data_IF_070835415288
#
_entry.id   IF_070835415288
#
_cell.length_a   1.000
_cell.length_b   1.000
_cell.length_c   1.000
_cell.angle_alpha   90.00
_cell.angle_beta   90.00
_cell.angle_gamma   90.00
#
_symmetry.space_group_name_H-M   'P 1'
#
loop_
_entity.id
_entity.type
_entity.pdbx_description
1 polymer ?
#
# COMPACT_ATOMS: atom_id res chain seq x y z
N UNK A 1 -8.37 15.06 -12.23
CA UNK A 1 -7.96 15.44 -11.33
C UNK A 1 -6.84 15.03 -10.23
N UNK A 2 -5.73 16.21 -9.87
CA UNK A 2 -4.16 16.04 -9.75
C UNK A 2 -4.27 15.35 -8.34
N UNK A 3 -3.05 14.44 -8.35
CA UNK A 3 -3.11 13.77 -6.72
C UNK A 3 -3.21 14.27 -5.64
N UNK A 4 -2.77 15.56 -5.75
CA UNK A 4 -2.76 16.46 -4.71
C UNK A 4 -3.66 16.68 -4.29
N UNK A 5 -4.87 16.60 -5.17
CA UNK A 5 -6.37 16.63 -4.98
C UNK A 5 -7.29 15.66 -4.67
N UNK A 6 -6.62 14.73 -5.15
CA UNK A 6 -7.24 12.89 -4.39
C UNK A 6 -7.43 13.40 -2.84
N UNK A 7 -5.43 13.41 -2.68
CA UNK A 7 -5.60 13.14 -1.08
C UNK A 7 -6.28 14.37 0.02
N UNK A 8 -6.65 15.52 -0.82
CA UNK A 8 -7.86 16.78 -0.43
C UNK A 8 -9.23 15.77 0.24
N UNK A 9 -9.42 15.68 -1.15
CA UNK A 9 -10.74 15.06 -1.57
C UNK A 9 -11.09 13.61 -0.51
N UNK A 10 -10.28 13.11 -0.03
CA UNK A 10 -10.71 12.20 1.29
C UNK A 10 -10.40 12.59 2.82
N UNK A 11 -10.03 13.89 2.99
CA UNK A 11 -9.97 14.44 3.96
C UNK A 11 -11.06 15.81 4.33
N UNK A 12 -11.77 16.00 3.14
CA UNK A 12 -12.92 17.02 3.34
C UNK A 12 -14.04 16.56 3.24
N UNK A 13 -15.10 15.58 3.60
CA UNK A 13 -16.18 14.70 3.55
C UNK A 13 -16.45 15.00 5.07
N UNK A 14 -16.50 15.55 5.93
CA UNK A 14 -17.22 15.62 6.99
C UNK A 14 -18.72 16.23 7.21
N UNK A 15 -20.00 15.94 7.08
CA UNK A 15 -21.24 16.19 6.85
C UNK A 15 -21.33 15.27 8.38
N UNK A 16 -21.12 16.79 9.62
CA UNK A 16 -21.59 16.32 10.56
C UNK A 16 -23.20 15.55 10.93
N UNK A 17 -23.20 14.53 11.18
CA UNK A 17 -24.39 13.93 12.00
C UNK A 17 -24.16 13.76 13.25
N UNK A 18 -24.44 14.86 14.23
CA UNK A 18 -24.33 14.30 16.03
C UNK A 18 -25.69 13.72 16.24
N UNK A 19 -25.61 12.55 16.24
CA UNK A 19 -26.33 11.99 17.16
C UNK A 19 -25.57 11.23 18.38
N UNK A 20 -26.35 11.93 19.25
CA UNK A 20 -25.91 11.40 20.62
C UNK A 20 -26.05 10.43 21.23
N UNK A 21 -25.23 9.19 21.21
CA UNK A 21 -26.10 8.06 22.02
C UNK A 21 -25.13 7.53 23.22
N UNK A 22 -25.51 8.17 24.11
CA UNK A 22 -25.24 7.42 25.54
C UNK A 22 -24.49 6.01 25.46
N UNK A 23 -23.50 5.98 25.26
CA UNK A 23 -22.72 4.63 26.05
C UNK A 23 -22.54 4.50 27.10
N UNK A 24 -23.05 3.48 27.96
CA UNK A 24 -22.79 3.30 28.83
C UNK A 24 -20.99 2.67 29.04
N UNK A 25 -20.32 3.59 30.17
CA UNK A 25 -19.32 3.35 30.61
C UNK A 25 -19.11 1.92 31.00
N UNK A 26 -18.22 1.28 29.97
CA UNK A 26 -17.52 -0.01 30.21
C UNK A 26 -16.21 0.02 31.21
N UNK A 27 -16.39 -0.22 32.45
CA UNK A 27 -15.30 -0.19 33.25
C UNK A 27 -13.87 -0.63 32.38
N UNK A 28 -13.22 -0.02 31.85
CA UNK A 28 -11.95 -0.06 31.57
C UNK A 28 -10.76 -1.01 32.51
N UNK A 29 -11.07 -2.37 32.45
CA UNK A 29 -10.50 -2.88 33.57
C UNK A 29 -9.12 -2.39 32.98
N UNK A 30 -8.10 -1.70 34.35
CA UNK A 30 -6.90 -2.10 34.17
C UNK A 30 -5.94 -3.47 33.23
N UNK A 31 -6.11 -3.24 32.53
CA UNK A 31 -4.86 -4.24 31.51
C UNK A 31 -3.41 -3.78 31.99
N UNK A 32 -3.23 -4.52 32.60
CA UNK A 32 -1.54 -3.98 33.21
C UNK A 32 -0.89 -4.56 31.68
N UNK A 33 -0.68 -2.89 31.22
CA UNK A 33 0.26 -2.69 30.30
C UNK A 33 1.06 -3.55 29.77
N UNK A 34 1.05 -4.52 28.18
CA UNK A 34 2.25 -5.52 27.53
C UNK A 34 2.70 -4.74 26.58
N UNK A 35 3.84 -4.34 27.42
CA UNK A 35 4.89 -3.58 26.29
C UNK A 35 5.27 -4.59 25.02
N UNK A 36 5.09 -4.59 23.72
CA UNK A 36 5.56 -5.31 22.54
C UNK A 36 6.89 -4.91 22.38
N UNK A 37 7.78 -5.84 22.00
CA UNK A 37 8.57 -5.57 21.10
C UNK A 37 8.31 -5.21 19.76
N UNK A 38 7.89 -4.16 19.37
CA UNK A 38 7.41 -3.60 18.15
C UNK A 38 8.19 -2.84 17.52
N UNK A 39 8.47 -3.01 15.86
CA UNK A 39 8.93 -1.89 15.15
C UNK A 39 8.02 -1.36 14.59
N UNK A 40 8.14 -0.03 14.48
CA UNK A 40 7.09 1.39 13.69
C UNK A 40 7.35 1.75 13.29
N UNK A 41 6.63 2.59 12.22
CA UNK A 41 6.77 3.06 11.01
C UNK A 41 5.84 4.09 10.49
N UNK A 42 6.21 5.00 9.88
CA UNK A 42 5.17 6.07 9.08
C UNK A 42 6.04 6.08 7.25
N UNK A 43 4.52 6.06 6.32
CA UNK A 43 4.78 6.40 5.21
C UNK A 43 4.78 8.11 5.08
N UNK A 44 5.82 8.56 4.68
CA UNK A 44 6.24 9.64 3.80
C UNK A 44 5.48 10.57 2.60
N UNK A 45 4.23 10.82 2.10
CA UNK A 45 4.29 11.26 1.06
C UNK A 45 3.98 12.89 0.49
N UNK A 46 4.04 13.64 1.96
CA UNK A 46 4.52 15.12 2.13
C UNK A 46 6.02 15.37 2.50
N UNK A 47 6.77 16.33 1.56
CA UNK A 47 8.04 16.41 2.06
C UNK A 47 8.49 17.36 3.21
N UNK A 48 7.40 18.32 3.14
CA UNK A 48 7.74 19.69 4.09
C UNK A 48 8.71 20.74 2.68
N UNK A 49 9.09 21.87 3.11
CA UNK A 49 9.14 23.12 2.55
C UNK A 49 10.44 22.93 2.57
N UNK A 50 10.89 22.67 3.96
CA UNK A 50 12.95 23.02 4.13
C UNK A 50 12.88 21.75 5.26
N UNK A 51 14.23 22.10 5.45
CA UNK A 51 14.90 21.20 6.19
C UNK A 51 14.86 20.88 7.73
N UNK A 52 14.23 22.29 7.70
CA UNK A 52 13.83 22.21 9.56
C UNK A 52 12.20 21.86 10.35
N UNK A 53 11.63 21.83 8.74
CA UNK A 53 10.39 21.29 9.32
C UNK A 53 10.55 20.04 9.36
N UNK A 54 11.37 19.17 8.44
CA UNK A 54 11.28 18.27 8.36
C UNK A 54 12.11 16.94 9.55
N UNK A 55 13.03 18.05 9.90
CA UNK A 55 13.70 18.00 11.51
C UNK A 55 12.87 17.56 12.70
N UNK A 56 11.28 18.70 12.71
CA UNK A 56 10.71 18.96 13.77
C UNK A 56 9.92 17.47 13.89
N UNK A 57 9.15 17.27 12.07
CA UNK A 57 8.68 15.74 12.33
C UNK A 57 9.44 14.46 12.56
N UNK A 58 10.62 14.53 12.01
CA UNK A 58 11.72 13.02 12.56
C UNK A 58 11.65 13.16 14.00
N UNK A 59 12.33 14.32 14.75
CA UNK A 59 11.94 14.38 16.04
C UNK A 59 10.74 13.91 16.79
N UNK A 60 9.35 14.50 16.80
CA UNK A 60 8.10 13.73 16.78
C UNK A 60 7.75 12.06 16.38
N UNK A 61 8.65 11.86 15.65
CA UNK A 61 8.46 10.46 15.05
C UNK A 61 9.32 9.61 16.08
N UNK A 62 10.62 9.94 16.59
CA UNK A 62 11.26 9.06 17.35
C UNK A 62 10.88 9.21 18.34
N UNK A 63 10.39 10.21 19.14
CA UNK A 63 9.85 10.40 20.48
C UNK A 63 8.37 9.75 21.23
N UNK A 64 7.77 9.36 19.64
CA UNK A 64 6.39 8.36 19.39
C UNK A 64 6.88 7.32 19.46
N UNK A 65 8.34 6.57 19.94
CA UNK A 65 8.65 5.38 19.35
C UNK A 65 8.32 4.77 18.00
N UNK A 66 8.68 5.53 17.19
CA UNK A 66 8.75 4.76 15.62
C UNK A 66 10.05 4.83 15.40
N UNK A 67 10.43 3.55 14.41
CA UNK A 67 12.08 2.81 14.42
C UNK A 67 12.71 3.46 13.25
N UNK A 68 11.69 3.83 12.09
CA UNK A 68 12.03 4.29 10.97
C UNK A 68 10.81 5.07 10.20
N UNK A 69 11.57 5.22 8.93
CA UNK A 69 10.28 6.23 7.63
C UNK A 69 10.52 6.24 6.50
N UNK A 70 9.15 5.80 5.92
CA UNK A 70 9.60 5.34 4.43
C UNK A 70 8.51 6.48 3.62
N UNK A 71 9.92 7.42 3.05
CA UNK A 71 9.73 8.63 2.20
C UNK A 71 9.81 8.16 0.71
N UNK A 72 8.76 8.75 -0.59
CA UNK A 72 8.18 9.11 -1.60
C UNK A 72 9.36 9.50 -2.27
N UNK A 73 10.13 9.40 -2.26
CA UNK A 73 10.98 10.20 -3.36
C UNK A 73 12.25 11.16 -2.19
N UNK A 74 12.78 11.92 -2.95
CA UNK A 74 14.17 13.02 -1.91
C UNK A 74 14.70 11.77 -1.22
N UNK A 75 14.84 10.73 -1.72
CA UNK A 75 15.80 9.44 -0.35
C UNK A 75 17.28 10.19 -0.13
N UNK A 76 17.92 10.59 -0.47
CA UNK A 76 19.38 11.24 -0.13
C UNK A 76 19.15 12.47 1.19
N UNK A 77 17.73 13.03 0.81
CA UNK A 77 17.65 14.33 1.88
C UNK A 77 16.92 13.14 2.68
N UNK A 78 16.08 12.47 3.27
CA UNK A 78 15.80 12.00 4.06
C UNK A 78 16.59 11.13 4.87
N UNK A 79 17.55 10.21 4.01
CA UNK A 79 19.00 10.21 4.78
C UNK A 79 19.54 10.46 5.52
N UNK A 80 19.98 11.61 5.49
CA UNK A 80 20.79 12.70 5.93
C UNK A 80 20.18 13.44 6.96
N UNK A 81 18.51 13.37 6.89
CA UNK A 81 17.96 14.12 7.91
C UNK A 81 17.72 13.33 9.09
N UNK A 82 17.41 11.76 8.56
CA UNK A 82 17.01 10.57 9.83
C UNK A 82 18.33 10.02 10.45
N UNK A 83 19.14 10.24 10.19
CA UNK A 83 20.22 9.72 10.55
C UNK A 83 20.92 11.11 12.03
N UNK A 84 20.08 11.97 11.88
CA UNK A 84 20.40 12.87 13.01
C UNK A 84 19.22 12.81 14.11
N UNK A 85 18.20 11.48 13.99
CA UNK A 85 17.76 10.90 15.18
C UNK A 85 17.76 9.48 14.75
N UNK A 86 18.75 8.79 14.47
CA UNK A 86 18.63 7.46 14.55
C UNK A 86 17.57 6.41 14.14
N UNK A 87 16.87 7.16 13.01
CA UNK A 87 15.83 6.47 12.10
C UNK A 87 16.21 5.38 10.93
N UNK A 88 15.80 4.59 10.81
CA UNK A 88 15.71 4.06 9.53
C UNK A 88 14.97 4.52 8.19
N UNK A 89 15.91 4.41 7.01
CA UNK A 89 14.87 4.82 6.08
C UNK A 89 14.64 3.69 4.76
N UNK A 90 13.71 3.63 4.56
CA UNK A 90 13.11 2.43 3.70
C UNK A 90 12.76 3.54 2.30
N UNK A 91 12.93 3.01 1.13
CA UNK A 91 12.64 3.66 -0.34
C UNK A 91 11.18 3.31 -0.17
N UNK A 92 9.80 4.07 -0.05
CA UNK A 92 9.09 3.97 -0.79
C UNK A 92 8.66 4.23 -2.23
N UNK A 93 8.30 3.39 -2.61
CA UNK A 93 8.48 3.37 -4.25
C UNK A 93 7.17 3.02 -5.08
N UNK A 94 6.59 3.79 -5.87
CA UNK A 94 5.47 3.57 -6.51
C UNK A 94 6.12 2.92 -8.13
N UNK A 95 5.13 1.38 -8.06
CA UNK A 95 6.15 -0.09 -8.73
C UNK A 95 4.99 0.55 -10.48
N UNK A 96 3.95 0.07 -10.32
CA UNK A 96 3.30 0.12 -12.14
C UNK A 96 2.38 1.23 -11.81
N UNK A 97 2.23 2.04 -10.96
CA UNK A 97 1.24 3.32 -11.24
C UNK A 97 2.08 4.33 -12.04
N UNK A 98 2.22 4.64 -13.28
CA UNK A 98 3.65 5.80 -13.58
C UNK A 98 2.46 6.97 -14.55
N UNK A 99 1.82 7.54 -13.76
CA UNK A 99 0.74 8.42 -14.39
C UNK A 99 1.43 9.82 -14.02
N UNK A 100 3.12 10.12 -13.26
CA UNK A 100 3.83 11.18 -13.44
C UNK A 100 5.03 11.13 -14.30
N UNK A 101 4.87 9.75 -14.87
CA UNK A 101 6.24 9.56 -15.57
C UNK A 101 5.82 9.82 -17.38
N UNK A 102 6.32 11.28 -17.57
CA UNK A 102 6.07 11.97 -19.08
C UNK A 102 7.05 11.37 -19.74
N UNK A 103 7.77 10.86 -19.94
CA UNK A 103 9.10 9.82 -20.51
C UNK A 103 8.40 8.77 -21.26
N UNK A 104 7.91 7.73 -19.73
CA UNK A 104 6.84 6.27 -20.35
C UNK A 104 5.98 7.15 -21.38
N UNK A 105 5.31 7.77 -20.78
CA UNK A 105 3.97 8.33 -21.86
C UNK A 105 4.16 8.67 -22.59
N UNK A 106 4.92 9.60 -23.16
CA UNK A 106 5.61 9.85 -24.44
C UNK A 106 6.02 9.10 -25.61
N UNK A 107 6.86 8.49 -25.28
CA UNK A 107 7.83 7.52 -25.83
C UNK A 107 7.70 5.68 -25.94
N UNK A 108 6.90 5.73 -24.79
CA UNK A 108 6.07 4.03 -24.32
C UNK A 108 5.10 3.63 -23.89
N UNK A 109 3.75 4.39 -24.67
CA UNK A 109 2.44 4.59 -24.54
C UNK A 109 1.90 2.60 -24.55
N UNK A 110 2.61 2.15 -25.32
CA UNK A 110 2.58 0.53 -25.52
C UNK A 110 2.88 -0.33 -24.30
N UNK A 111 3.81 0.33 -23.60
CA UNK A 111 3.67 -0.61 -22.57
C UNK A 111 2.44 -0.55 -21.54
N UNK A 112 1.95 0.66 -21.75
CA UNK A 112 0.59 0.60 -20.24
C UNK A 112 -0.36 -0.72 -20.49
N UNK A 113 -1.13 -0.96 -19.34
CA UNK A 113 -1.90 -1.94 -19.71
C UNK A 113 -3.49 -1.15 -20.37
N UNK A 114 -3.90 -2.29 -20.81
CA UNK A 114 -4.90 -2.66 -21.52
C UNK A 114 -6.22 -3.19 -21.30
N UNK A 115 -7.57 -2.19 -20.60
CA UNK A 115 -9.05 -2.92 -19.77
C UNK A 115 -9.36 -3.82 -21.39
N UNK A 116 -10.26 -4.70 -20.71
CA UNK A 116 -11.10 -5.50 -21.14
C UNK A 116 -11.74 -5.22 -22.43
N UNK A 117 -12.09 -3.58 -22.47
CA UNK A 117 -12.89 -3.12 -23.72
C UNK A 117 -11.72 -2.50 -24.30
N UNK A 118 -10.55 -2.83 -24.83
CA UNK A 118 -9.42 -2.68 -25.16
C UNK A 118 -8.62 -1.14 -25.40
N UNK A 119 -8.89 -0.56 -24.36
CA UNK A 119 -8.10 0.87 -23.68
C UNK A 119 -7.43 0.97 -23.29
N UNK A 120 -6.33 2.03 -23.52
CA UNK A 120 -5.11 1.79 -22.82
C UNK A 120 -5.49 2.70 -21.56
N UNK A 121 -4.71 2.88 -20.61
CA UNK A 121 -4.26 3.14 -19.69
C UNK A 121 -3.84 4.64 -19.50
N UNK A 122 -3.00 4.96 -20.65
CA UNK A 122 -2.61 5.86 -21.12
C UNK A 122 -4.16 7.29 -21.30
N UNK A 123 -4.91 6.45 -22.11
CA UNK A 123 -5.88 7.73 -22.75
C UNK A 123 -7.39 7.33 -22.07
N UNK A 124 -7.23 6.62 -21.72
CA UNK A 124 -8.23 5.88 -20.76
C UNK A 124 -8.12 5.71 -19.29
N UNK A 125 -7.82 6.19 -18.39
CA UNK A 125 -7.16 5.73 -17.12
C UNK A 125 -8.12 5.58 -15.96
N UNK A 126 -8.87 4.49 -15.33
CA UNK A 126 -9.34 4.26 -14.75
C UNK A 126 -9.17 5.32 -13.48
N UNK A 127 -10.68 6.06 -13.11
CA UNK A 127 -10.69 6.59 -11.81
C UNK A 127 -10.66 8.04 -11.89
N UNK A 128 -9.12 7.76 -12.38
CA UNK A 128 -8.10 9.71 -12.20
C UNK A 128 -7.12 9.63 -12.96
N UNK A 129 -7.03 10.60 -13.92
CA UNK A 129 -5.84 10.71 -15.04
C UNK A 129 -4.34 10.37 -14.68
N UNK A 130 -3.93 10.66 -13.35
CA UNK A 130 -2.55 9.55 -13.11
C UNK A 130 -2.82 8.23 -12.89
N UNK A 131 -3.88 7.80 -13.18
CA UNK A 131 -3.89 6.38 -12.90
C UNK A 131 -3.64 5.27 -14.22
N UNK A 132 -2.42 5.83 -14.84
CA UNK A 132 -1.57 5.17 -15.79
C UNK A 132 -0.70 3.94 -15.35
N UNK A 133 -1.29 2.61 -16.03
CA UNK A 133 -0.40 1.29 -14.85
C UNK A 133 0.49 1.12 -16.20
N UNK A 134 2.00 0.33 -15.61
CA UNK A 134 2.59 -0.43 -16.64
C UNK A 134 2.46 -1.45 -16.71
N UNK A 135 2.11 -2.46 -17.64
CA UNK A 135 1.89 -4.00 -17.87
C UNK A 135 3.17 -4.79 -17.11
N UNK A 136 2.90 -5.57 -16.47
CA UNK A 136 4.17 -6.43 -15.62
C UNK A 136 4.31 -7.54 -16.55
N UNK A 137 3.78 -7.40 -17.81
CA UNK A 137 3.95 -9.14 -18.59
C UNK A 137 5.25 -8.79 -19.54
N UNK A 138 5.25 -7.28 -19.37
CA UNK A 138 6.16 -6.27 -20.76
C UNK A 138 7.69 -6.94 -20.67
N UNK A 139 8.61 -7.56 -20.94
CA UNK A 139 9.81 -7.43 -20.77
C UNK A 139 10.52 -5.86 -20.45
N UNK A 140 10.34 -5.40 -21.52
CA UNK A 140 11.16 -3.54 -21.46
C UNK A 140 10.40 -3.30 -20.39
N UNK A 141 9.32 -3.08 -19.69
CA UNK A 141 8.97 -2.46 -18.57
C UNK A 141 9.23 -3.06 -17.69
N UNK A 142 9.61 -4.42 -17.31
CA UNK A 142 10.21 -4.98 -16.16
C UNK A 142 11.93 -4.49 -16.42
N UNK A 143 12.49 -4.08 -17.23
CA UNK A 143 13.86 -3.72 -17.59
C UNK A 143 14.04 -2.11 -17.06
N UNK A 144 12.70 -1.27 -17.40
CA UNK A 144 13.16 -0.39 -16.96
C UNK A 144 12.78 0.19 -15.85
N UNK A 145 12.07 -0.90 -15.12
CA UNK A 145 11.54 -0.77 -13.50
C UNK A 145 12.87 -1.12 -12.85
N UNK A 146 13.70 -2.05 -12.99
CA UNK A 146 15.01 -2.70 -12.64
C UNK A 146 15.98 -1.57 -12.70
N UNK A 147 16.20 -0.92 -13.35
CA UNK A 147 16.92 0.37 -13.06
C UNK A 147 17.50 1.06 -12.65
N UNK A 148 15.13 1.21 -12.34
CA UNK A 148 15.17 2.57 -10.79
C UNK A 148 15.40 1.94 -9.83
N UNK A 149 15.35 0.72 -9.28
CA UNK A 149 15.81 -0.78 -8.46
C UNK A 149 17.24 -0.45 -8.25
N UNK A 150 18.32 -0.05 -9.14
CA UNK A 150 19.57 0.11 -9.61
C UNK A 150 19.77 2.02 -8.50
N UNK A 151 19.22 2.60 -9.30
CA UNK A 151 19.57 4.04 -8.86
C UNK A 151 19.62 4.37 -7.26
N UNK A 152 18.33 3.25 -7.00
CA UNK A 152 17.63 3.31 -5.54
C UNK A 152 18.84 2.54 -4.23
N UNK A 153 19.17 1.42 -5.06
CA UNK A 153 20.00 0.80 -4.36
C UNK A 153 21.39 0.73 -4.16
N UNK A 154 21.74 2.41 -5.23
CA UNK A 154 23.25 3.05 -5.15
C UNK A 154 22.96 3.80 -3.89
N UNK A 155 22.16 4.39 -2.85
CA UNK A 155 22.13 4.92 -1.93
C UNK A 155 22.43 3.71 -0.29
N UNK A 156 23.43 3.99 -0.35
CA UNK A 156 23.89 2.93 0.87
C UNK A 156 23.76 2.72 2.24
N UNK A 157 23.11 4.07 2.52
CA UNK A 157 21.91 3.71 4.09
C UNK A 157 20.54 3.84 3.79
N UNK A 158 19.99 3.43 2.73
CA UNK A 158 18.55 3.22 2.02
C UNK A 158 18.87 1.24 3.02
N UNK A 159 17.71 1.19 4.31
CA UNK A 159 17.41 -0.07 4.46
C UNK A 159 16.68 -1.02 3.78
N UNK A 160 15.57 -0.92 2.79
CA UNK A 160 14.70 -1.36 1.83
C UNK A 160 14.27 -0.68 0.53
N UNK A 161 14.26 -1.74 -0.40
CA UNK A 161 13.14 -1.28 -1.30
C UNK A 161 12.00 -1.30 -1.01
N UNK A 162 10.88 -0.48 -0.75
CA UNK A 162 9.69 -0.65 -0.16
C UNK A 162 8.71 -0.37 -1.97
N UNK A 163 8.53 -1.35 -1.96
CA UNK A 163 6.95 -1.64 -3.26
C UNK A 163 5.53 -1.25 -2.89
N UNK A 164 5.08 0.00 -3.70
CA UNK A 164 3.30 0.37 -3.65
C UNK A 164 3.26 0.07 -5.09
N UNK A 165 2.07 0.18 -5.23
CA UNK A 165 1.05 0.09 -6.49
C UNK A 165 1.78 -1.04 -7.37
N UNK A 166 2.32 -2.04 -6.62
CA UNK A 166 2.88 -3.19 -7.18
C UNK A 166 1.01 -4.24 -7.64
N UNK A 167 0.69 -3.71 -8.26
CA UNK A 167 -0.98 -4.66 -8.09
C UNK A 167 -1.41 -4.08 -9.53
N UNK A 168 -2.46 -4.95 -10.37
CA UNK A 168 -3.31 -3.91 -10.86
C UNK A 168 -4.15 -2.95 -10.49
N UNK A 169 -4.85 -2.50 -11.60
CA UNK A 169 -5.67 -1.24 -11.44
C UNK A 169 -6.89 -1.79 -10.25
N UNK A 170 -7.70 -1.19 -9.31
CA UNK A 170 -8.45 -1.63 -8.92
C UNK A 170 -9.87 -1.95 -9.85
N UNK A 171 -10.01 -3.23 -9.57
CA UNK A 171 -11.19 -4.02 -10.25
C UNK A 171 -12.50 -3.68 -9.92
N UNK A 172 -12.33 -2.96 -8.52
CA UNK A 172 -13.77 -3.15 -7.60
C UNK A 172 -12.84 -2.22 -6.83
N UNK A 173 -13.47 -0.88 -6.81
CA UNK A 173 -13.16 0.27 -5.47
C UNK A 173 -12.76 -0.39 -4.46
N UNK A 174 -12.36 -0.13 -3.14
CA UNK A 174 -13.47 -0.04 -1.51
C UNK A 174 -14.63 0.65 -1.26
N UNK A 175 -15.61 -0.23 -0.80
CA UNK A 175 -16.85 0.85 -0.90
C UNK A 175 -16.85 1.95 -0.21
N UNK A 176 -16.26 2.54 0.57
CA UNK A 176 -16.06 4.14 1.10
C UNK A 176 -15.67 5.14 -0.17
N UNK A 177 -14.60 4.66 -1.06
CA UNK A 177 -13.90 5.00 -2.25
C UNK A 177 -14.74 5.93 -3.27
N UNK A 178 -16.32 4.55 -3.47
CA UNK A 178 -17.03 4.60 -4.38
C UNK A 178 -17.25 6.08 -4.73
N UNK A 179 -18.24 6.71 -3.70
CA UNK A 179 -18.81 7.85 -4.09
C UNK A 179 -17.67 8.96 -4.00
N UNK A 180 -16.59 8.77 -4.13
CA UNK A 180 -15.61 9.82 -4.13
C UNK A 180 -15.44 10.63 -5.88
N UNK A 181 -15.90 8.90 -6.62
CA UNK A 181 -16.09 8.51 -7.77
C UNK A 181 -17.16 8.99 -8.32
N UNK A 182 -17.99 8.93 -7.75
CA UNK A 182 -19.69 8.91 -7.78
C UNK A 182 -19.92 7.85 -8.89
N UNK A 183 -19.46 7.07 -8.55
CA UNK A 183 -19.97 4.91 -8.96
C UNK A 183 -20.21 4.29 -8.06
N UNK A 184 -21.40 3.58 -8.42
CA UNK A 184 -21.18 2.02 -7.87
C UNK A 184 -20.77 0.99 -7.98
N UNK A 185 -19.67 -0.08 -7.58
CA UNK A 185 -19.81 -1.03 -8.07
C UNK A 185 -20.21 -2.28 -7.69
N UNK A 186 -20.76 -3.06 -8.20
CA UNK A 186 -21.90 -3.89 -7.24
C UNK A 186 -21.07 -5.74 -8.02
N UNK A 187 -20.34 -5.67 -8.63
CA UNK A 187 -19.45 -6.79 -9.69
C UNK A 187 -18.17 -5.84 -10.30
N UNK A 188 -17.61 -7.17 -11.36
CA UNK A 188 -16.36 -6.29 -12.14
C UNK A 188 -17.07 -6.12 -13.29
N UNK A 189 -16.52 -4.72 -13.81
CA UNK A 189 -17.07 -4.46 -15.22
C UNK A 189 -15.78 -4.28 -16.27
N UNK A 190 -15.85 -4.19 -17.06
CA UNK A 190 -15.28 -4.62 -18.15
C UNK A 190 -14.04 -3.02 -18.37
N UNK A 191 -14.20 -2.16 -18.01
CA UNK A 191 -13.55 -0.77 -17.94
C UNK A 191 -12.73 -0.76 -17.00
N UNK A 192 -12.86 -1.30 -15.98
CA UNK A 192 -11.77 -1.26 -15.05
C UNK A 192 -11.53 -2.91 -14.69
N UNK A 193 -11.15 -3.73 -15.69
CA UNK A 193 -10.22 -5.49 -15.67
C UNK A 193 -9.45 -5.03 -16.30
N UNK A 194 -8.31 -5.44 -15.93
CA UNK A 194 -6.95 -5.10 -16.41
C UNK A 194 -6.11 -6.40 -16.32
N UNK A 195 -5.17 -6.49 -17.22
CA UNK A 195 -4.94 -6.50 -18.30
C UNK A 195 -4.71 -7.16 -19.50
N UNK A 196 -5.26 -6.52 -20.47
CA UNK A 196 -5.73 -7.53 -22.23
C UNK A 196 -4.98 -7.00 -23.13
N UNK A 197 -4.06 -5.94 -23.12
CA UNK A 197 -2.75 -5.91 -23.76
C UNK A 197 -2.42 -7.28 -24.37
N UNK A 198 -1.69 -6.99 -25.78
CA UNK A 198 -1.15 -7.97 -26.70
C UNK A 198 -0.33 -8.70 -25.99
N UNK A 199 0.45 -8.38 -25.54
CA UNK A 199 1.78 -9.04 -24.36
C UNK A 199 0.90 -10.10 -23.26
N UNK A 200 -0.39 -9.62 -22.74
CA UNK A 200 -0.55 -10.63 -21.56
C UNK A 200 -1.33 -11.36 -22.18
N UNK A 201 -2.53 -11.09 -23.52
CA UNK A 201 -3.35 -12.19 -24.36
C UNK A 201 -2.65 -12.97 -25.32
N UNK A 202 -1.67 -12.83 -25.53
CA UNK A 202 -0.46 -13.70 -26.29
C UNK A 202 -0.14 -14.72 -25.77
N UNK A 203 0.59 -14.53 -24.62
CA UNK A 203 1.26 -14.77 -23.58
C UNK A 203 0.42 -16.20 -22.81
N UNK A 204 -0.58 -15.28 -22.41
CA UNK A 204 -1.78 -16.71 -22.02
C UNK A 204 -1.83 -17.28 -23.26
N UNK A 205 -2.21 -17.29 -24.03
CA UNK A 205 -2.54 -17.99 -25.24
C UNK A 205 -1.78 -19.06 -26.01
N UNK A 206 -0.33 -18.52 -25.42
CA UNK A 206 0.68 -19.53 -26.42
C UNK A 206 0.66 -20.97 -24.65
N UNK A 207 0.38 -20.29 -23.41
CA UNK A 207 0.42 -21.37 -22.50
C UNK A 207 -0.70 -21.73 -22.00
N UNK A 208 -1.82 -21.80 -22.93
CA UNK A 208 -3.49 -22.71 -22.49
C UNK A 208 -4.37 -22.66 -23.37
N UNK A 209 -3.80 -21.87 -24.51
CA UNK A 209 -4.63 -22.31 -26.06
C UNK A 209 -5.68 -20.95 -26.14
N UNK A 210 -6.07 -20.20 -25.16
CA UNK A 210 -7.10 -19.83 -25.41
C UNK A 210 -6.97 -18.37 -25.17
N UNK A 211 -7.65 -17.48 -25.82
CA UNK A 211 -7.32 -16.00 -25.86
C UNK A 211 -8.41 -15.23 -24.80
N UNK A 212 -7.85 -15.01 -23.39
CA UNK A 212 -8.81 -14.78 -22.48
C UNK A 212 -9.69 -12.93 -22.77
N UNK A 213 -9.81 -12.72 -23.72
CA UNK A 213 -10.61 -11.65 -24.13
C UNK A 213 -11.85 -12.67 -24.78
N UNK A 214 -12.11 -13.63 -24.87
CA UNK A 214 -13.15 -14.67 -25.64
C UNK A 214 -14.12 -14.89 -24.20
N UNK A 215 -13.20 -14.88 -22.81
CA UNK A 215 -14.15 -15.45 -22.05
C UNK A 215 -15.29 -14.76 -21.44
N UNK A 216 -16.51 -15.08 -21.59
CA UNK A 216 -17.60 -14.46 -21.06
C UNK A 216 -17.67 -13.84 -19.62
N UNK A 217 -17.09 -15.08 -18.56
CA UNK A 217 -16.89 -14.42 -17.39
C UNK A 217 -15.37 -14.98 -16.79
N UNK A 218 -14.31 -13.47 -17.08
CA UNK A 218 -12.84 -14.09 -17.02
C UNK A 218 -13.04 -13.38 -15.57
N UNK A 219 -13.70 -13.01 -14.93
CA UNK A 219 -13.76 -12.51 -13.09
C UNK A 219 -13.48 -14.33 -12.49
N UNK A 220 -14.41 -15.07 -13.07
CA UNK A 220 -14.66 -16.37 -12.29
C UNK A 220 -13.55 -17.53 -13.31
N UNK A 221 -13.12 -17.14 -13.93
CA UNK A 221 -11.57 -18.29 -14.63
C UNK A 221 -10.16 -18.43 -13.77
N UNK A 222 -10.55 -19.33 -13.26
CA UNK A 222 -9.49 -19.21 -12.45
C UNK A 222 -7.90 -19.10 -12.79
N UNK A 223 -7.69 -19.73 -13.89
CA UNK A 223 -5.94 -19.85 -14.87
C UNK A 223 -5.83 -18.35 -14.82
N UNK A 224 -7.14 -18.04 -15.57
CA UNK A 224 -6.82 -16.48 -16.00
C UNK A 224 -6.33 -15.34 -14.55
N UNK A 225 -7.21 -15.42 -13.74
CA UNK A 225 -6.75 -15.20 -12.51
C UNK A 225 -5.39 -15.54 -11.88
N UNK A 226 -4.89 -16.25 -12.05
CA UNK A 226 -3.79 -17.36 -11.89
C UNK A 226 -2.83 -16.72 -12.74
N UNK A 227 -3.00 -16.24 -13.58
CA UNK A 227 -2.17 -16.00 -14.28
C UNK A 227 -1.48 -14.64 -14.72
N UNK A 228 -2.75 -13.92 -14.03
CA UNK A 228 -2.38 -12.10 -14.02
C UNK A 228 -1.95 -12.13 -12.48
N UNK A 229 -2.04 -13.10 -11.75
CA UNK A 229 -1.44 -12.98 -9.96
C UNK A 229 0.23 -13.25 -10.16
N UNK A 230 0.49 -14.26 -11.34
CA UNK A 230 2.09 -14.69 -11.60
C UNK A 230 2.52 -13.63 -12.25
N UNK A 231 2.16 -12.89 -13.14
CA UNK A 231 2.74 -11.70 -13.78
C UNK A 231 3.73 -11.14 -12.63
N UNK A 232 2.73 -10.04 -11.58
CA UNK A 232 3.20 -9.69 -10.35
C UNK A 232 4.04 -10.19 -9.55
N UNK A 233 3.61 -11.63 -9.11
CA UNK A 233 4.57 -12.33 -8.38
C UNK A 233 6.14 -12.85 -8.83
N UNK A 234 6.26 -12.87 -10.15
CA UNK A 234 7.50 -12.91 -11.09
C UNK A 234 8.02 -11.51 -11.15
N UNK A 235 7.80 -10.26 -11.42
CA UNK A 235 8.19 -9.16 -11.06
C UNK A 235 8.69 -8.98 -9.41
N UNK A 236 8.04 -8.95 -8.65
CA UNK A 236 8.68 -9.05 -7.58
C UNK A 236 9.53 -10.03 -7.13
N UNK A 237 9.48 -11.00 -7.17
CA UNK A 237 10.56 -12.48 -6.93
C UNK A 237 11.94 -11.82 -7.77
N UNK A 238 11.78 -11.35 -9.21
CA UNK A 238 13.70 -11.00 -9.95
C UNK A 238 13.67 -9.63 -8.77
N UNK A 239 12.69 -8.67 -8.40
CA UNK A 239 13.30 -7.83 -7.98
C UNK A 239 13.91 -8.47 -6.23
N UNK A 240 13.49 -8.99 -6.07
CA UNK A 240 13.93 -9.56 -4.41
C UNK A 240 15.23 -9.84 -4.42
N UNK A 241 15.41 -11.01 -5.58
CA UNK A 241 16.91 -11.30 -5.73
C UNK A 241 17.73 -10.59 -6.09
N UNK A 242 17.50 -9.49 -7.11
CA UNK A 242 18.06 -8.24 -7.09
C UNK A 242 18.57 -7.37 -6.00
N UNK A 243 17.78 -6.94 -5.01
CA UNK A 243 17.55 -6.02 -3.96
C UNK A 243 18.26 -7.27 -2.87
N UNK A 244 18.10 -8.85 -2.67
CA UNK A 244 18.99 -8.88 -2.14
C UNK A 244 20.61 -9.25 -1.90
N UNK A 245 20.83 -9.49 -3.68
CA UNK A 245 22.35 -9.47 -4.09
C UNK A 245 23.15 -8.07 -3.71
N UNK A 246 22.32 -7.09 -3.77
CA UNK A 246 22.54 -5.60 -3.11
C UNK A 246 23.04 -5.26 -1.72
N UNK A 247 22.84 -6.65 -0.73
CA UNK A 247 22.53 -6.67 0.84
C UNK A 247 21.51 -5.63 1.20
N UNK A 248 20.62 -5.16 0.44
CA UNK A 248 19.39 -4.61 1.15
C UNK A 248 18.13 -5.12 1.17
N UNK A 249 17.00 -4.61 1.85
CA UNK A 249 15.25 -5.97 1.90
C UNK A 249 14.76 -5.89 1.24
N UNK A 250 13.88 -6.43 0.74
CA UNK A 250 12.72 -5.74 0.08
C UNK A 250 11.10 -6.10 0.66
N UNK A 251 10.31 -4.95 0.72
CA UNK A 251 9.24 -5.05 1.60
C UNK A 251 8.22 -4.02 0.57
N UNK A 252 7.35 -4.64 0.78
CA UNK A 252 5.82 -3.62 0.41
C UNK A 252 4.83 -3.54 0.45
N UNK A 253 4.08 -2.80 0.74
CA UNK A 253 2.77 -2.05 0.91
C UNK A 253 1.64 -3.06 0.10
N UNK A 254 0.58 -3.62 0.86
CA UNK A 254 -0.07 -4.49 0.19
C UNK A 254 -1.27 -4.32 0.94
N UNK A 255 -2.55 -5.08 -0.12
CA UNK A 255 -3.75 -4.98 0.39
C UNK A 255 -3.97 -5.41 1.40
N UNK A 256 -5.28 -5.10 2.77
CA UNK A 256 -5.62 -5.39 3.82
C UNK A 256 -5.37 -6.84 3.75
N UNK A 257 -5.71 -8.02 3.09
CA UNK A 257 -5.96 -9.37 3.43
C UNK A 257 -5.71 -9.90 2.29
N UNK A 258 -4.87 -11.32 2.14
CA UNK A 258 -4.94 -11.94 0.98
C UNK A 258 -6.35 -11.79 -0.22
N UNK A 259 -7.26 -12.65 0.50
CA UNK A 259 -8.78 -11.88 0.10
C UNK A 259 -9.06 -11.18 -0.66
N UNK A 260 -8.99 -10.16 0.00
CA UNK A 260 -9.31 -8.75 -0.44
C UNK A 260 -8.73 -8.61 -1.73
N UNK A 261 -7.11 -8.80 -1.61
CA UNK A 261 -6.10 -8.06 -2.30
C UNK A 261 -6.26 -8.93 -3.67
N UNK A 262 -6.90 -10.04 -3.45
CA UNK A 262 -6.99 -11.60 -4.76
C UNK A 262 -8.33 -10.79 -5.79
N UNK A 263 -9.16 -10.24 -4.82
CA UNK A 263 -10.41 -10.03 -5.41
C UNK A 263 -10.36 -8.61 -6.29
N UNK A 264 -9.90 -7.50 -5.34
CA UNK A 264 -9.93 -5.97 -5.89
C UNK A 264 -8.50 -5.41 -7.19
N UNK A 265 -7.44 -6.30 -6.58
CA UNK A 265 -6.53 -5.88 -6.77
C UNK A 265 -5.46 -6.57 -7.93
N UNK A 266 -6.06 -8.31 -7.72
CA UNK A 266 -5.63 -9.00 -8.39
C UNK A 266 -3.83 -9.42 -7.88
N UNK A 267 -3.76 -8.45 -6.61
CA UNK A 267 -2.38 -9.20 -6.08
C UNK A 267 -2.37 -10.06 -5.00
N UNK A 268 -1.66 -11.42 -4.81
CA UNK A 268 -1.37 -12.44 -4.20
C UNK A 268 0.26 -12.39 -3.56
N UNK A 269 0.28 -11.29 -2.95
CA UNK A 269 0.95 -11.30 -2.09
C UNK A 269 1.64 -12.34 -1.32
N UNK A 270 1.18 -12.89 -0.85
CA UNK A 270 1.27 -14.28 -0.17
C UNK A 270 2.16 -15.63 -0.82
N UNK A 271 2.38 -15.08 -2.07
CA UNK A 271 3.63 -16.13 -3.02
C UNK A 271 4.66 -15.39 -2.74
N UNK A 272 4.83 -13.40 -2.97
CA UNK A 272 6.16 -13.09 -2.42
C UNK A 272 7.40 -13.67 -1.97
N UNK A 273 8.11 -13.61 -2.03
CA UNK A 273 9.70 -13.41 -1.45
C UNK A 273 9.89 -11.99 -0.98
N UNK A 274 8.96 -11.62 0.10
CA UNK A 274 9.30 -10.30 0.64
C UNK A 274 10.32 -10.68 2.01
N UNK A 275 10.87 -9.64 2.94
CA UNK A 275 11.70 -9.34 3.46
C UNK A 275 10.91 -9.01 4.76
N UNK A 276 9.82 -8.43 4.57
CA UNK A 276 8.85 -7.99 5.51
C UNK A 276 7.45 -7.67 4.61
N UNK A 277 6.50 -7.60 5.19
CA UNK A 277 4.86 -7.41 4.29
C UNK A 277 4.56 -5.87 5.27
N UNK A 278 3.33 -4.85 4.49
CA UNK A 278 3.38 -4.07 5.15
C UNK A 278 1.51 -3.45 4.79
N UNK A 279 0.58 -4.66 5.13
CA UNK A 279 -0.57 -4.78 4.52
C UNK A 279 -1.63 -2.73 5.26
N UNK A 280 -1.99 -2.35 4.14
CA UNK A 280 -3.16 -1.53 4.49
C UNK A 280 -4.35 -1.59 5.04
N UNK A 281 -4.53 -1.79 6.49
CA UNK A 281 -5.53 -2.29 6.83
C UNK A 281 -6.33 -1.15 7.21
N UNK A 282 -6.95 -0.14 6.04
CA UNK A 282 -6.86 1.30 6.22
C UNK A 282 -8.90 0.59 6.86
N UNK A 283 -9.15 0.26 7.90
CA UNK A 283 -10.94 -0.28 8.14
C UNK A 283 -11.64 0.55 8.02
N UNK A 284 -11.68 1.76 7.66
CA UNK A 284 -12.69 2.83 6.93
C UNK A 284 -12.78 3.12 5.92
N UNK A 285 -12.23 2.64 5.27
CA UNK A 285 -12.38 2.10 3.78
C UNK A 285 -13.37 0.92 3.44
N UNK A 286 -13.41 0.37 4.35
CA UNK A 286 -14.12 -0.66 4.27
C UNK A 286 -15.45 -1.41 5.45
N UNK A 287 -15.60 0.09 5.57
CA UNK A 287 -16.77 0.34 6.54
C UNK A 287 -16.57 -0.44 8.30
N UNK A 288 -15.49 -0.96 8.50
CA UNK A 288 -15.15 -1.48 9.43
C UNK A 288 -14.33 -0.74 11.29
N UNK A 289 -14.98 -1.08 12.03
CA UNK A 289 -14.68 -0.50 13.07
C UNK A 289 -12.68 -1.24 13.57
N UNK A 290 -12.16 -0.52 14.45
CA UNK A 290 -10.77 -0.51 14.99
C UNK A 290 -10.83 -2.37 15.06
N UNK A 291 -11.42 -3.36 15.35
CA UNK A 291 -11.32 -4.71 16.20
C UNK A 291 -11.38 -5.42 14.63
N UNK A 292 -11.69 -4.91 13.40
CA UNK A 292 -11.45 -5.47 12.41
C UNK A 292 -10.01 -5.27 11.89
N UNK A 293 -9.21 -4.51 12.28
CA UNK A 293 -8.06 -4.12 12.58
C UNK A 293 -6.81 -5.63 12.37
N UNK A 294 -7.66 -6.15 13.79
CA UNK A 294 -7.09 -7.75 14.51
C UNK A 294 -7.68 -9.00 13.97
N UNK A 295 -8.54 -8.89 13.66
CA UNK A 295 -8.96 -9.59 12.11
C UNK A 295 -8.26 -10.04 11.13
N UNK A 296 -8.47 -8.85 10.54
CA UNK A 296 -7.53 -8.79 9.24
C UNK A 296 -5.95 -9.47 9.18
N UNK A 297 -5.32 -8.73 10.40
CA UNK A 297 -3.99 -8.95 11.07
C UNK A 297 -4.08 -10.51 11.13
N UNK A 298 -4.96 -11.38 11.68
CA UNK A 298 -5.28 -12.69 12.14
C UNK A 298 -4.97 -13.44 10.64
N UNK A 299 -5.82 -13.11 9.63
CA UNK A 299 -6.11 -13.23 8.44
C UNK A 299 -4.78 -13.71 7.62
N UNK A 300 -4.48 -12.63 7.61
CA UNK A 300 -2.95 -12.31 6.74
C UNK A 300 -2.13 -13.27 7.43
N UNK A 301 -1.51 -13.30 9.05
CA UNK A 301 -1.08 -14.59 9.77
C UNK A 301 -1.07 -16.07 9.29
N UNK A 302 -2.78 -16.25 8.90
CA UNK A 302 -2.74 -17.23 8.42
C UNK A 302 -2.27 -18.10 7.22
N UNK A 303 -2.13 -17.24 6.45
CA UNK A 303 -1.90 -17.04 5.05
C UNK A 303 -0.40 -17.29 4.71
N UNK A 304 0.54 -16.14 5.49
CA UNK A 304 1.94 -16.08 5.18
C UNK A 304 3.14 -17.05 5.80
N UNK A 305 4.33 -16.64 5.76
CA UNK A 305 5.25 -17.68 6.36
C UNK A 305 4.91 -17.24 7.71
N UNK A 306 5.34 -17.42 8.74
CA UNK A 306 4.92 -17.28 10.09
C UNK A 306 6.34 -16.28 10.67
N UNK A 307 7.77 -16.25 9.73
CA UNK A 307 9.15 -15.86 9.67
C UNK A 307 9.08 -14.25 8.98
N UNK A 308 8.21 -13.70 8.03
CA UNK A 308 8.01 -12.86 7.54
C UNK A 308 7.64 -12.03 8.51
N UNK A 309 8.07 -10.74 8.52
CA UNK A 309 7.02 -9.95 9.81
C UNK A 309 5.94 -9.01 8.56
N UNK A 310 5.24 -9.14 9.57
CA UNK A 310 4.17 -8.16 9.31
C UNK A 310 3.98 -6.79 10.17
N UNK A 311 4.19 -5.43 9.31
CA UNK A 311 3.71 -4.31 9.73
C UNK A 311 2.47 -3.78 9.55
N UNK A 312 1.37 -3.36 10.31
CA UNK A 312 0.06 -3.15 10.63
C UNK A 312 -0.29 -1.51 9.35
N UNK A 313 -0.48 -1.41 8.59
CA UNK A 313 -0.81 -0.06 7.97
C UNK A 313 -1.75 0.52 8.51
N UNK A 314 -2.08 1.56 9.28
CA UNK A 314 -2.88 2.46 9.73
C UNK A 314 -3.60 3.59 8.63
N UNK A 315 -4.33 4.02 8.85
CA UNK A 315 -5.16 5.09 7.96
C UNK A 315 -5.44 5.94 9.00
N UNK A 316 -5.18 7.03 9.31
CA UNK A 316 -4.85 8.38 10.91
C UNK A 316 -6.06 8.96 10.19
N UNK A 317 -6.28 9.74 9.01
CA UNK A 317 -7.50 10.61 8.71
C UNK A 317 -8.26 10.69 9.77
N UNK A 318 -9.21 9.19 9.29
CA UNK A 318 -10.66 8.95 10.13
C UNK A 318 -10.79 8.36 11.33
N UNK A 319 -9.55 7.80 12.39
CA UNK A 319 -9.71 7.57 13.22
C UNK A 319 -9.44 8.65 14.04
N UNK A 320 -10.16 8.61 15.48
CA UNK A 320 -10.36 8.52 16.86
C UNK A 320 -9.01 8.89 17.83
N UNK A 321 -8.27 9.44 18.36
CA UNK A 321 -7.21 8.90 19.28
C UNK A 321 -7.18 7.77 20.31
N UNK A 322 -8.46 7.41 20.28
CA UNK A 322 -9.02 6.49 20.80
C UNK A 322 -8.97 5.27 20.06
N UNK A 323 -9.03 4.82 18.69
CA UNK A 323 -9.19 4.22 18.00
C UNK A 323 -7.85 3.99 17.28
N UNK A 324 -6.84 4.86 17.67
CA UNK A 324 -5.43 4.95 16.75
C UNK A 324 -4.79 3.73 17.72
N UNK A 325 -4.85 3.79 19.43
CA UNK A 325 -4.24 2.78 20.13
C UNK A 325 -4.96 1.55 20.45
N UNK A 326 -5.91 1.54 19.95
CA UNK A 326 -7.26 0.33 20.03
C UNK A 326 -6.86 -0.30 18.47
N UNK A 327 -6.34 0.18 17.12
CA UNK A 327 -5.78 -0.34 15.95
C UNK A 327 -4.76 -0.99 16.48
N UNK A 328 -3.89 -0.06 17.29
CA UNK A 328 -2.40 -0.72 17.84
C UNK A 328 -2.35 -1.77 18.14
N UNK A 329 -3.57 -2.00 19.08
CA UNK A 329 -3.68 -2.92 20.75
C UNK A 329 -3.85 -4.13 20.07
N UNK A 330 -4.98 -4.08 19.13
CA UNK A 330 -5.52 -4.95 18.32
C UNK A 330 -4.53 -5.78 17.38
N UNK A 331 -4.20 -4.82 16.12
CA UNK A 331 -2.95 -5.15 15.41
C UNK A 331 -1.63 -6.26 16.29
N UNK A 332 -1.46 -5.99 17.43
CA UNK A 332 -0.37 -6.47 18.19
C UNK A 332 -0.65 -7.69 18.90
N UNK A 333 -1.73 -7.74 19.28
CA UNK A 333 -2.16 -9.51 19.83
C UNK A 333 -2.51 -10.20 18.83
N UNK A 334 -2.72 -10.12 17.57
CA UNK A 334 -3.00 -10.72 16.73
C UNK A 334 -1.91 -10.94 15.98
N UNK A 335 -0.71 -10.43 16.30
CA UNK A 335 0.60 -11.02 15.88
C UNK A 335 1.58 -9.95 14.71
N UNK A 336 1.31 -8.90 14.44
CA UNK A 336 1.63 -7.82 13.97
C UNK A 336 3.16 -7.40 15.16
N UNK A 337 4.00 -7.22 13.82
CA UNK A 337 5.53 -6.91 13.86
C UNK A 337 5.22 -5.67 15.09
N UNK A 338 5.01 -4.88 14.09
CA UNK A 338 4.50 -3.15 14.52
C UNK A 338 3.63 -2.54 13.41
N UNK A 339 3.16 -1.28 13.55
CA UNK A 339 2.27 -0.44 12.36
C UNK A 339 3.43 0.29 11.72
N UNK A 340 2.43 0.69 11.12
CA UNK A 340 2.86 1.85 10.09
C UNK A 340 1.81 2.96 9.69
N UNK A 341 1.99 4.25 9.88
CA UNK A 341 0.92 5.18 9.75
C UNK A 341 1.00 5.82 8.96
N UNK A 342 -0.35 6.12 8.20
CA UNK A 342 -0.66 6.87 6.72
C UNK A 342 -1.90 7.99 6.94
N UNK A 343 -1.42 9.15 6.18
CA UNK A 343 -0.48 10.27 6.47
C UNK A 343 -0.11 10.42 8.45
N UNK A 344 1.03 10.72 8.51
CA UNK A 344 1.44 10.91 9.49
C UNK A 344 1.84 12.12 10.20
N UNK A 345 1.30 13.21 9.23
CA UNK A 345 1.31 14.87 9.05
C UNK A 345 -0.13 15.17 9.41
N UNK A 346 -0.87 14.43 9.12
CA UNK A 346 -1.98 14.43 9.59
C UNK A 346 -2.42 14.17 10.83
N UNK A 347 -1.94 13.67 11.74
CA UNK A 347 -1.74 13.54 13.10
C UNK A 347 -2.13 14.69 14.00
N UNK A 348 -3.29 14.94 14.93
CA UNK A 348 -3.32 15.61 16.22
C UNK A 348 -2.47 15.34 16.99
N UNK A 349 -2.24 16.07 18.09
CA UNK A 349 -1.22 16.08 18.99
C UNK A 349 -1.58 15.00 20.36
N UNK A 350 -2.93 15.24 20.07
CA UNK A 350 -3.80 13.87 20.79
C UNK A 350 -3.23 12.41 20.39
N UNK A 351 -3.88 12.38 18.97
CA UNK A 351 -3.61 11.20 18.21
C UNK A 351 -1.83 10.67 18.61
N UNK A 352 -1.35 11.56 18.67
CA UNK A 352 0.46 10.91 19.00
C UNK A 352 0.61 11.14 20.59
N UNK A 353 -0.26 11.41 20.95
CA UNK A 353 -0.24 11.16 22.62
C UNK A 353 -0.46 9.52 22.93
N UNK A 354 -1.71 9.68 22.31
CA UNK A 354 -2.45 8.20 22.59
C UNK A 354 -1.26 7.14 22.03
N UNK A 355 -0.63 7.10 20.82
CA UNK A 355 0.04 6.13 20.30
C UNK A 355 0.89 6.02 20.85
N UNK A 356 2.08 7.41 21.29
CA UNK A 356 3.38 7.23 22.42
C UNK A 356 3.05 6.57 23.45
N UNK A 357 1.70 6.56 24.08
CA UNK A 357 1.49 6.08 25.33
C UNK A 357 1.48 4.65 25.17
N UNK A 358 0.80 3.97 24.00
CA UNK A 358 0.62 2.16 23.65
C UNK A 358 2.18 1.64 23.12
N UNK A 359 2.61 2.56 22.68
CA UNK A 359 3.95 2.09 22.07
C UNK A 359 5.01 1.81 23.51
N UNK A 360 5.21 2.98 24.06
CA UNK A 360 6.25 3.32 25.07
C UNK A 360 6.03 2.73 26.41
N UNK A 361 4.58 2.78 26.95
CA UNK A 361 4.26 2.05 27.94
C UNK A 361 3.18 1.06 28.19
N UNK A 362 3.04 0.63 26.98
CA UNK A 362 1.69 -0.72 27.23
C UNK A 362 2.42 -2.19 27.63
#
# INVERSE_FOLDING_TARGET
MKRKDFLKSIGTGTAAFAAATTFPSVLMAKRQGRRWDSQNYTWISHHGDNDDEARKRLEQIKRSGLNGILPSGQYERWVRLAQEFDLDVHAWWITLQRGGDSYLIENHPDWFMVNRMGQSSVDYPAYVDYYKWLCPTRPEAQEYLMRQVDEIMAIDEIKSVHLDYIRYPDVILPIQLQPVYNIVQDKEYPEYDYCYCEACRSKFKELHGEDPIEFTRPEEHEVWNRFRYNQITHLVNQTAVKVRNGGKKLTAAVFPTPDIARSLVRQNWVDWSLDAVFPMIYNHFYHKDARWVGEAVAECRREMPKTTPLYCGLYIPEMSAIEVSQAYEYAMESGAAGVTLFPDHTMSEEQWNYLRRVILQG
#
